data_IF_207017564285
#
_entry.id   IF_207017564285
#
_cell.length_a   1.000
_cell.length_b   1.000
_cell.length_c   1.000
_cell.angle_alpha   90.00
_cell.angle_beta   90.00
_cell.angle_gamma   90.00
#
_symmetry.space_group_name_H-M   'P 1'
#
loop_
_entity.id
_entity.type
_entity.pdbx_description
1 polymer ?
#
# COMPACT_ATOMS: atom_id res chain seq x y z
N UNK A 1 36.12 -24.43 34.47
CA UNK A 1 35.42 -22.45 35.27
C UNK A 1 36.07 -21.53 34.18
N UNK A 2 35.43 -21.83 33.46
CA UNK A 2 34.95 -20.52 32.29
C UNK A 2 34.13 -20.69 31.64
N UNK A 3 33.57 -19.20 31.76
CA UNK A 3 32.05 -18.64 31.60
C UNK A 3 32.32 -18.10 30.25
N UNK A 4 31.64 -18.20 29.14
CA UNK A 4 31.40 -17.73 27.95
C UNK A 4 30.28 -17.01 27.76
N UNK A 5 29.91 -15.36 27.94
CA UNK A 5 28.63 -15.27 28.25
C UNK A 5 28.90 -14.33 26.50
N UNK A 6 27.86 -14.56 25.67
CA UNK A 6 27.06 -14.77 24.87
C UNK A 6 26.00 -13.96 24.47
N UNK A 7 25.99 -12.15 24.82
CA UNK A 7 24.60 -11.69 24.42
C UNK A 7 24.20 -11.58 23.23
N UNK A 8 22.73 -12.56 23.76
CA UNK A 8 22.32 -13.10 22.25
C UNK A 8 21.05 -11.37 22.41
N UNK A 9 21.29 -10.57 21.21
CA UNK A 9 20.27 -9.76 20.62
C UNK A 9 19.48 -10.10 19.80
N UNK A 10 18.14 -10.30 20.78
CA UNK A 10 16.52 -10.67 20.23
C UNK A 10 16.34 -9.62 19.29
N UNK A 11 15.89 -9.64 18.22
CA UNK A 11 15.57 -8.93 17.30
C UNK A 11 14.23 -9.28 17.08
N UNK A 12 13.09 -8.41 18.05
CA UNK A 12 11.77 -8.38 18.21
C UNK A 12 11.17 -8.17 16.64
N UNK A 13 10.89 -9.21 16.48
CA UNK A 13 9.98 -9.12 15.00
C UNK A 13 8.20 -8.40 15.95
N UNK A 14 8.30 -7.10 15.50
CA UNK A 14 6.95 -6.42 15.90
C UNK A 14 5.88 -7.11 15.11
N UNK A 15 4.91 -7.95 15.14
CA UNK A 15 3.81 -8.45 14.66
C UNK A 15 2.72 -7.32 15.06
N UNK A 16 2.54 -6.21 14.34
CA UNK A 16 1.94 -5.47 14.55
C UNK A 16 0.07 -5.84 14.63
N UNK A 17 -0.08 -6.18 15.98
CA UNK A 17 -1.78 -6.71 16.70
C UNK A 17 -2.36 -5.71 16.53
N UNK A 18 -3.17 -5.31 15.23
CA UNK A 18 -4.41 -4.65 15.02
C UNK A 18 -4.96 -4.44 16.18
N UNK A 19 -4.72 -3.38 16.90
CA UNK A 19 -5.66 -3.38 18.05
C UNK A 19 -7.03 -2.80 17.74
N UNK A 20 -7.94 -3.58 16.99
CA UNK A 20 -9.47 -3.56 17.18
C UNK A 20 -10.07 -3.34 18.43
N UNK A 21 -9.52 -1.32 19.04
CA UNK A 21 -10.47 -0.74 20.16
C UNK A 21 -11.81 -0.34 19.32
N UNK A 22 -12.81 -1.06 20.33
CA UNK A 22 -14.10 -0.62 19.29
C UNK A 22 -14.65 0.67 19.43
N UNK A 23 -14.22 0.70 18.75
CA UNK A 23 -14.56 2.66 18.14
C UNK A 23 -16.31 2.29 18.56
N UNK A 24 -16.94 3.48 19.16
CA UNK A 24 -18.05 3.92 19.40
C UNK A 24 -18.54 4.40 18.21
N UNK A 25 -19.37 3.90 17.81
CA UNK A 25 -20.14 3.88 16.48
C UNK A 25 -20.23 5.25 16.32
N UNK A 26 -19.48 6.58 15.69
CA UNK A 26 -20.37 7.57 15.68
C UNK A 26 -21.56 7.36 14.39
N UNK A 27 -22.55 8.35 14.62
CA UNK A 27 -24.24 8.01 13.79
C UNK A 27 -23.19 8.42 12.86
N UNK A 28 -23.25 7.03 11.47
CA UNK A 28 -22.79 7.55 10.38
C UNK A 28 -24.05 8.41 9.98
N UNK A 29 -24.35 9.96 9.75
CA UNK A 29 -24.73 10.85 9.00
C UNK A 29 -24.33 10.46 7.57
N UNK A 30 -25.19 9.86 6.36
CA UNK A 30 -25.07 9.94 5.12
C UNK A 30 -25.89 11.34 4.56
N UNK A 31 -24.71 11.54 4.15
CA UNK A 31 -25.09 13.27 3.14
C UNK A 31 -26.23 13.05 2.00
N UNK A 32 -27.37 12.96 1.92
CA UNK A 32 -28.24 13.11 1.06
C UNK A 32 -28.91 14.11 0.38
N UNK A 33 -28.09 15.36 -0.11
CA UNK A 33 -28.43 16.99 -0.30
C UNK A 33 -28.13 16.41 -1.78
N UNK A 34 -29.01 16.55 -2.32
CA UNK A 34 -29.18 17.03 -3.90
C UNK A 34 -28.86 18.41 -4.29
N UNK A 35 -28.23 19.22 -3.63
CA UNK A 35 -28.11 20.65 -4.15
C UNK A 35 -26.61 20.96 -3.17
N UNK A 36 -25.37 21.98 -4.13
CA UNK A 36 -24.57 22.62 -3.50
C UNK A 36 -24.72 23.58 -2.45
N UNK A 37 -25.92 23.94 -1.99
CA UNK A 37 -26.77 24.67 -1.03
C UNK A 37 -26.59 23.98 0.16
N UNK A 38 -26.94 22.63 0.25
CA UNK A 38 -26.68 21.90 1.80
C UNK A 38 -24.97 21.93 2.60
N UNK A 39 -23.85 22.21 1.18
CA UNK A 39 -22.32 22.22 2.05
C UNK A 39 -22.26 22.92 2.34
N UNK A 40 -23.05 24.01 3.00
CA UNK A 40 -22.76 25.39 3.02
C UNK A 40 -24.13 25.49 4.45
N UNK A 41 -24.40 24.68 4.81
CA UNK A 41 -24.97 24.66 5.98
C UNK A 41 -24.43 24.25 7.44
N UNK A 42 -24.16 25.06 8.11
CA UNK A 42 -23.41 24.60 8.94
C UNK A 42 -23.67 23.71 10.17
N UNK A 43 -24.83 23.09 9.90
CA UNK A 43 -25.43 22.69 10.65
C UNK A 43 -25.23 20.85 10.40
N UNK A 44 -24.72 20.51 9.05
CA UNK A 44 -24.39 19.41 8.82
C UNK A 44 -22.92 19.50 7.80
N UNK A 45 -22.14 20.07 7.54
CA UNK A 45 -20.88 20.38 7.20
C UNK A 45 -20.05 21.72 7.39
N UNK A 46 -19.16 21.47 8.50
CA UNK A 46 -18.67 22.96 8.74
C UNK A 46 -17.56 23.19 6.85
N UNK A 47 -17.87 24.41 6.08
CA UNK A 47 -17.38 24.84 4.76
C UNK A 47 -17.52 23.76 3.95
N UNK A 48 -18.40 22.36 3.62
CA UNK A 48 -18.31 21.37 2.81
C UNK A 48 -17.78 20.47 2.78
N UNK A 49 -17.03 20.35 3.92
CA UNK A 49 -16.39 19.64 4.57
C UNK A 49 -16.59 18.45 5.72
N UNK A 50 -16.27 16.99 5.97
CA UNK A 50 -16.36 16.27 7.13
C UNK A 50 -15.84 16.83 8.76
N UNK A 51 -16.47 16.84 9.39
CA UNK A 51 -16.06 17.43 10.98
C UNK A 51 -15.49 16.28 12.14
N UNK A 52 -14.60 16.95 12.77
CA UNK A 52 -14.61 15.89 14.11
C UNK A 52 -15.59 15.28 14.78
N UNK A 53 -17.02 16.01 14.95
CA UNK A 53 -18.75 15.57 15.50
C UNK A 53 -19.23 15.08 14.39
N UNK A 54 -18.69 14.90 13.10
CA UNK A 54 -19.78 14.53 11.82
C UNK A 54 -18.75 13.76 11.73
N UNK A 55 -18.12 12.57 11.37
CA UNK A 55 -17.19 12.09 10.51
C UNK A 55 -17.88 11.07 9.25
N UNK A 56 -18.49 11.61 8.11
CA UNK A 56 -19.58 11.65 7.62
C UNK A 56 -18.81 10.97 6.09
N UNK A 57 -20.34 10.25 5.06
CA UNK A 57 -20.26 9.52 4.39
C UNK A 57 -20.65 10.23 2.94
N UNK A 58 -19.75 10.39 2.06
CA UNK A 58 -20.00 11.43 0.85
C UNK A 58 -20.46 9.77 -0.26
N UNK A 59 -22.29 10.06 -0.12
CA UNK A 59 -22.45 8.50 -1.30
C UNK A 59 -22.67 8.94 -2.14
N UNK A 60 -22.95 8.55 -3.36
CA UNK A 60 -23.62 9.00 -4.78
C UNK A 60 -23.71 10.86 -4.98
N UNK A 61 -22.49 11.11 -4.52
CA UNK A 61 -22.98 12.93 -4.77
C UNK A 61 -21.53 13.64 -5.31
N UNK A 62 -21.99 14.85 -5.74
CA UNK A 62 -20.38 15.41 -6.03
C UNK A 62 -20.19 16.89 -5.17
N UNK A 63 -19.20 16.87 -4.70
CA UNK A 63 -18.37 17.75 -4.13
C UNK A 63 -17.51 18.83 -4.47
N UNK A 64 -17.55 19.52 -3.89
CA UNK A 64 -16.16 20.64 -4.53
C UNK A 64 -15.94 21.55 -3.68
N UNK A 65 -14.97 21.13 -3.40
CA UNK A 65 -13.84 21.76 -1.99
C UNK A 65 -13.18 22.97 -2.68
N UNK A 66 -12.44 24.07 -1.91
CA UNK A 66 -11.61 25.17 -1.90
C UNK A 66 -10.05 23.94 -1.95
N UNK A 67 -9.27 24.75 -2.50
CA UNK A 67 -7.47 24.07 -1.96
C UNK A 67 -6.88 24.51 -0.10
N UNK A 68 -6.14 23.57 0.36
CA UNK A 68 -5.83 24.36 1.42
C UNK A 68 -5.16 23.07 2.30
N UNK A 69 -4.98 23.70 3.62
CA UNK A 69 -4.96 22.93 4.97
C UNK A 69 -6.32 22.25 4.89
N UNK A 70 -6.77 20.97 5.63
CA UNK A 70 -7.67 20.79 5.77
C UNK A 70 -7.90 20.40 7.63
N UNK A 71 -7.28 21.25 8.18
CA UNK A 71 -7.22 21.44 9.80
C UNK A 71 -8.47 20.87 10.45
N UNK A 72 -9.45 21.63 9.68
CA UNK A 72 -11.12 21.18 9.74
C UNK A 72 -11.39 19.52 9.95
N UNK A 73 -10.49 18.69 8.81
CA UNK A 73 -10.54 17.24 8.99
C UNK A 73 -9.52 16.82 10.08
N UNK A 74 -9.05 17.03 10.86
CA UNK A 74 -8.32 16.78 11.69
C UNK A 74 -9.00 15.73 12.57
N UNK A 75 -8.32 14.73 13.08
CA UNK A 75 -8.90 14.06 13.82
C UNK A 75 -10.12 12.93 13.20
N UNK A 76 -10.69 13.01 12.03
CA UNK A 76 -11.92 12.53 11.34
C UNK A 76 -11.43 11.06 10.17
N UNK A 77 -12.60 10.32 10.04
CA UNK A 77 -12.80 9.35 9.08
C UNK A 77 -13.98 10.11 8.20
N UNK A 78 -13.42 9.69 6.99
CA UNK A 78 -14.13 9.67 6.14
C UNK A 78 -14.23 8.96 4.97
N UNK A 79 -15.68 8.57 4.39
CA UNK A 79 -15.47 7.91 3.04
C UNK A 79 -16.72 8.17 1.98
N UNK A 80 -15.57 8.39 0.99
CA UNK A 80 -16.62 8.69 -0.51
C UNK A 80 -16.64 7.50 -1.34
N UNK A 81 -17.89 7.13 -1.27
CA UNK A 81 -18.65 6.13 -1.53
C UNK A 81 -19.70 5.80 -3.08
N UNK A 82 -20.01 4.98 -3.56
CA UNK A 82 -20.60 4.85 -5.27
C UNK A 82 -20.26 5.78 -5.99
N UNK A 83 -21.00 6.27 -6.82
CA UNK A 83 -20.60 7.29 -7.95
C UNK A 83 -19.81 8.66 -8.05
N UNK A 84 -19.40 8.77 -6.81
CA UNK A 84 -19.08 9.86 -5.37
C UNK A 84 -17.88 11.30 -6.57
N UNK A 85 -18.14 12.66 -6.45
CA UNK A 85 -16.45 12.84 -7.38
C UNK A 85 -16.31 14.02 -6.21
N UNK A 86 -15.58 13.81 -5.98
CA UNK A 86 -15.06 14.60 -5.44
C UNK A 86 -14.04 15.91 -6.01
N UNK A 87 -14.42 17.00 -6.61
CA UNK A 87 -13.47 18.37 -6.64
C UNK A 87 -12.84 19.01 -6.21
N UNK A 88 -11.33 19.63 -6.16
CA UNK A 88 -10.96 20.71 -5.12
C UNK A 88 -9.61 20.87 -5.84
N UNK A 89 -8.75 22.06 -5.19
CA UNK A 89 -8.15 23.10 -6.24
C UNK A 89 -6.40 22.67 -5.46
N UNK A 90 -6.28 21.20 -4.76
CA UNK A 90 -5.23 20.88 -4.31
C UNK A 90 -5.63 20.05 -2.93
N UNK A 91 -5.27 19.44 -1.83
CA UNK A 91 -5.52 18.98 -0.68
C UNK A 91 -4.74 18.45 -0.08
N UNK A 92 -4.57 19.35 1.42
CA UNK A 92 -3.68 18.83 2.15
C UNK A 92 -4.13 18.37 3.37
N UNK A 93 -3.66 16.41 3.61
CA UNK A 93 -4.51 15.56 4.60
C UNK A 93 -3.30 15.45 5.53
N UNK A 94 -4.08 15.66 7.01
CA UNK A 94 -3.25 15.31 8.51
C UNK A 94 -4.13 15.30 8.87
N UNK A 95 -3.41 14.29 10.25
CA UNK A 95 -4.11 13.56 11.26
C UNK A 95 -5.86 12.65 10.56
N UNK A 96 -6.18 12.43 9.63
CA UNK A 96 -7.21 11.95 9.22
C UNK A 96 -7.29 10.61 8.92
N UNK A 97 -8.42 9.85 8.17
CA UNK A 97 -8.06 8.67 7.45
C UNK A 97 -9.36 8.90 6.46
N UNK A 98 -9.12 8.74 5.27
CA UNK A 98 -10.19 9.29 4.38
C UNK A 98 -9.90 8.16 3.26
N UNK A 99 -11.29 7.24 3.11
CA UNK A 99 -11.20 6.19 2.38
C UNK A 99 -12.14 6.06 0.61
N UNK A 100 -11.54 6.13 -0.38
CA UNK A 100 -12.40 5.98 -1.57
C UNK A 100 -13.14 4.92 -1.89
N UNK A 101 -14.37 4.21 -1.89
CA UNK A 101 -14.45 2.64 -2.47
C UNK A 101 -15.78 2.92 -3.31
N UNK A 102 -16.31 1.58 -4.16
CA UNK A 102 -16.78 1.58 -5.61
C UNK A 102 -16.65 2.07 -6.43
N UNK A 103 -17.25 3.14 -7.14
CA UNK A 103 -16.48 4.19 -8.37
C UNK A 103 -16.41 5.57 -8.09
N UNK A 104 -16.30 5.83 -6.52
CA UNK A 104 -15.89 7.02 -6.29
C UNK A 104 -14.69 7.94 -7.12
N UNK A 105 -14.73 9.23 -7.32
CA UNK A 105 -13.38 9.75 -8.29
C UNK A 105 -13.34 11.11 -7.28
N UNK A 106 -11.52 11.11 -7.21
CA UNK A 106 -11.36 12.52 -6.51
C UNK A 106 -10.60 13.33 -7.82
N UNK A 107 -10.91 14.43 -8.01
CA UNK A 107 -10.20 15.64 -8.94
C UNK A 107 -9.74 16.71 -8.56
N UNK A 108 -8.08 16.97 -8.43
CA UNK A 108 -7.34 17.92 -7.96
C UNK A 108 -6.99 18.77 -8.95
N UNK A 109 -6.66 20.24 -9.20
CA UNK A 109 -6.02 21.09 -10.16
C UNK A 109 -4.60 21.28 -9.28
N UNK A 110 -4.45 20.85 -7.96
CA UNK A 110 -3.57 21.39 -7.03
C UNK A 110 -2.71 20.10 -5.93
N UNK A 111 -1.65 20.38 -5.30
CA UNK A 111 -0.68 19.62 -4.99
C UNK A 111 -1.77 18.67 -3.85
N UNK A 112 -1.81 17.08 -4.08
CA UNK A 112 -2.31 16.13 -3.03
C UNK A 112 -1.37 16.29 -2.49
N UNK A 113 -1.27 15.98 -0.79
CA UNK A 113 -0.33 15.46 0.52
C UNK A 113 -0.78 14.80 0.96
N UNK A 114 -0.38 14.04 1.77
CA UNK A 114 -0.70 13.16 3.36
C UNK A 114 0.65 13.23 4.22
N UNK A 115 0.23 13.83 5.24
CA UNK A 115 1.05 14.01 6.28
C UNK A 115 1.59 15.43 6.37
N UNK A 116 0.98 16.45 6.29
CA UNK A 116 1.27 17.94 6.05
C UNK A 116 1.80 18.55 7.70
N UNK A 117 1.12 18.40 9.12
CA UNK A 117 1.43 18.91 9.70
C UNK A 117 3.08 18.27 10.87
N UNK A 118 3.40 20.04 11.34
CA UNK A 118 4.70 19.31 12.39
C UNK A 118 4.75 18.90 13.71
N UNK A 119 3.11 19.19 14.12
CA UNK A 119 2.95 18.83 15.70
C UNK A 119 2.70 17.11 16.11
N UNK A 120 3.53 16.60 17.39
CA UNK A 120 3.76 14.98 17.02
C UNK A 120 2.53 14.12 17.15
N UNK A 121 2.81 13.39 16.10
CA UNK A 121 2.08 11.80 16.07
C UNK A 121 0.75 12.32 15.34
N UNK A 122 1.49 12.95 14.46
CA UNK A 122 -0.15 13.23 13.19
C UNK A 122 0.25 12.11 12.28
N UNK A 123 -0.75 11.43 11.58
CA UNK A 123 -0.99 10.58 10.61
C UNK A 123 -1.58 10.33 9.67
N UNK A 124 -1.82 10.76 8.58
CA UNK A 124 -2.82 10.95 7.10
C UNK A 124 -2.41 9.30 6.76
N UNK A 125 -4.01 8.39 6.40
CA UNK A 125 -4.33 7.29 5.55
C UNK A 125 -5.13 7.91 4.37
N UNK A 126 -4.91 7.42 3.09
CA UNK A 126 -5.51 7.90 2.02
C UNK A 126 -5.73 6.02 1.74
N UNK A 127 -6.97 5.51 1.74
CA UNK A 127 -7.48 4.33 1.27
C UNK A 127 -8.35 4.72 0.05
N UNK A 128 -7.53 3.74 -1.10
CA UNK A 128 -8.14 4.18 -2.44
C UNK A 128 -7.99 1.95 -2.58
N UNK A 129 -9.57 2.52 -2.31
CA UNK A 129 -10.29 1.00 -2.84
C UNK A 129 -11.77 1.22 -3.88
N UNK A 130 -11.05 2.58 -4.70
CA UNK A 130 -12.58 2.70 -5.97
C UNK A 130 -11.71 2.29 -7.04
N UNK A 131 -12.99 2.01 -7.57
CA UNK A 131 -12.47 1.74 -9.36
C UNK A 131 -12.60 2.97 -9.90
N UNK A 132 -13.21 4.21 -9.76
CA UNK A 132 -13.14 4.81 -9.96
C UNK A 132 -11.64 5.79 -10.22
N UNK A 133 -11.33 7.10 -10.66
CA UNK A 133 -9.91 7.96 -10.45
C UNK A 133 -9.96 8.93 -9.33
N UNK A 134 -8.74 8.71 -9.08
CA UNK A 134 -8.03 10.14 -8.52
C UNK A 134 -6.94 10.62 -9.76
N UNK A 135 -7.24 11.80 -10.47
CA UNK A 135 -6.34 12.93 -11.34
C UNK A 135 -5.78 13.90 -10.41
N UNK A 136 -4.72 14.14 -10.06
CA UNK A 136 -4.00 15.61 -9.92
C UNK A 136 -3.29 15.98 -11.61
N UNK A 137 -3.61 16.99 -11.63
CA UNK A 137 -3.16 18.11 -12.89
C UNK A 137 -2.27 18.92 -12.37
N UNK A 138 -0.68 18.33 -12.64
CA UNK A 138 0.25 19.63 -13.23
C UNK A 138 1.04 19.61 -11.44
N UNK A 139 0.49 19.06 -10.71
CA UNK A 139 1.34 18.95 -9.30
C UNK A 139 1.06 17.61 -8.86
N UNK A 140 2.30 17.73 -7.60
CA UNK A 140 2.91 16.13 -7.14
C UNK A 140 2.15 15.89 -5.85
N UNK A 141 1.71 14.33 -6.32
CA UNK A 141 1.18 13.96 -4.93
C UNK A 141 2.43 13.28 -4.13
N UNK A 142 2.15 13.61 -2.79
CA UNK A 142 3.17 13.73 -1.65
C UNK A 142 2.56 12.90 -0.76
N UNK A 143 3.20 11.44 -0.46
CA UNK A 143 2.54 10.59 0.68
C UNK A 143 4.29 11.18 2.08
N UNK A 144 3.70 11.02 2.91
CA UNK A 144 4.26 11.85 3.80
C UNK A 144 5.42 12.91 3.91
N UNK A 145 4.87 13.97 3.85
CA UNK A 145 5.52 15.08 3.32
C UNK A 145 6.08 15.61 4.58
N UNK A 146 5.46 16.07 5.96
CA UNK A 146 6.60 16.54 6.86
C UNK A 146 5.93 15.51 8.42
N UNK A 147 4.63 14.96 8.51
CA UNK A 147 4.25 14.05 8.80
C UNK A 147 4.84 12.39 7.80
N UNK A 148 4.35 11.53 8.88
CA UNK A 148 3.73 10.67 8.65
C UNK A 148 2.38 10.08 7.47
N UNK A 149 2.59 9.60 6.22
CA UNK A 149 1.40 9.67 5.33
C UNK A 149 1.40 8.38 4.66
N UNK A 150 0.31 7.55 4.30
CA UNK A 150 0.23 6.28 4.12
C UNK A 150 -0.87 6.60 3.20
N UNK A 151 -0.76 6.31 1.78
CA UNK A 151 -2.04 5.48 0.66
C UNK A 151 -1.64 4.05 0.40
N UNK A 152 -2.99 3.65 0.52
CA UNK A 152 -2.71 2.50 0.28
C UNK A 152 -4.01 2.31 -1.12
N UNK A 153 -3.55 1.26 -1.83
CA UNK A 153 -4.18 1.56 -2.64
C UNK A 153 -5.19 -0.42 -3.31
N UNK A 154 -6.06 -0.61 -3.49
CA UNK A 154 -6.40 -2.31 -3.83
C UNK A 154 -6.73 -1.64 -5.40
N UNK A 155 -7.23 -0.93 -6.25
CA UNK A 155 -8.17 -0.97 -7.06
C UNK A 155 -8.39 0.25 -7.64
N UNK A 156 -8.91 0.69 -9.15
CA UNK A 156 -8.98 2.01 -9.85
C UNK A 156 -7.46 2.65 -10.39
N UNK A 157 -7.41 3.55 -10.68
CA UNK A 157 -6.47 4.50 -11.53
C UNK A 157 -6.18 5.40 -10.36
N UNK A 158 -4.86 5.87 -10.10
CA UNK A 158 -4.35 6.95 -9.74
C UNK A 158 -3.31 7.51 -10.51
N UNK A 159 -3.84 8.40 -11.43
CA UNK A 159 -3.46 9.69 -12.44
C UNK A 159 -2.43 11.05 -11.55
N UNK A 160 -1.51 11.04 -11.99
CA UNK A 160 -0.98 12.23 -10.67
C UNK A 160 0.28 12.45 -11.71
N UNK A 161 0.97 13.69 -11.95
CA UNK A 161 1.99 14.39 -12.21
C UNK A 161 3.16 13.57 -11.88
N UNK A 162 3.24 14.03 -10.55
CA UNK A 162 4.21 13.02 -9.49
C UNK A 162 4.23 12.29 -8.51
N UNK A 163 4.51 11.13 -8.16
CA UNK A 163 4.66 10.35 -7.04
C UNK A 163 5.44 10.61 -6.27
N UNK A 164 6.02 11.59 -5.08
CA UNK A 164 6.47 12.12 -4.18
C UNK A 164 6.30 11.13 -3.00
N UNK A 165 7.13 9.91 -2.83
CA UNK A 165 7.10 9.39 -1.03
C UNK A 165 8.72 9.28 -0.31
N UNK A 166 8.27 9.68 0.79
CA UNK A 166 9.06 10.12 2.09
C UNK A 166 9.01 11.77 2.01
N UNK A 167 9.87 12.61 2.90
CA UNK A 167 9.93 13.80 3.18
C UNK A 167 11.12 14.71 2.30
N UNK A 168 10.81 15.42 1.40
CA UNK A 168 11.60 16.33 1.35
C UNK A 168 11.73 17.64 -0.09
N UNK A 169 10.67 18.51 -0.10
CA UNK A 169 10.61 19.84 -0.85
C UNK A 169 11.50 21.16 -0.36
N UNK A 170 12.84 20.82 -1.04
CA UNK A 170 13.57 21.53 -0.16
C UNK A 170 13.22 22.72 0.17
N UNK A 171 14.15 22.98 1.44
CA UNK A 171 13.88 24.09 2.98
C UNK A 171 12.99 23.85 3.80
N UNK A 172 12.04 22.71 4.13
CA UNK A 172 11.33 22.34 5.34
C UNK A 172 12.18 21.40 6.36
N UNK A 173 12.08 21.58 7.21
CA UNK A 173 12.76 20.32 8.42
C UNK A 173 11.81 18.91 8.22
N UNK A 174 11.74 18.35 7.41
CA UNK A 174 10.81 17.40 7.21
C UNK A 174 11.11 15.85 7.82
N UNK A 175 10.50 15.18 8.30
CA UNK A 175 10.88 14.22 9.10
C UNK A 175 9.86 12.96 8.78
N UNK A 176 8.45 13.41 7.77
CA UNK A 176 7.69 12.32 7.71
C UNK A 176 8.30 11.18 6.82
N UNK A 177 7.58 9.74 7.15
CA UNK A 177 7.67 8.77 6.33
C UNK A 177 6.65 8.65 5.36
N UNK A 178 6.98 8.22 4.25
CA UNK A 178 6.31 7.83 3.19
C UNK A 178 5.92 6.35 3.05
N UNK A 179 4.31 5.94 3.05
CA UNK A 179 4.57 4.24 2.62
C UNK A 179 3.47 4.77 1.55
N UNK A 180 3.77 3.85 0.43
CA UNK A 180 2.69 3.38 -0.14
C UNK A 180 2.23 1.96 -0.28
N UNK A 181 1.54 1.88 -0.11
CA UNK A 181 0.90 -0.02 -0.24
C UNK A 181 -0.10 -0.39 -1.69
N UNK A 182 0.24 -0.66 -2.61
CA UNK A 182 -0.24 -1.08 -3.71
C UNK A 182 -0.30 -2.82 -4.30
N UNK A 183 -1.38 -2.89 -3.78
CA UNK A 183 -2.34 -4.28 -3.82
C UNK A 183 -2.99 -4.68 -5.44
N UNK A 184 -3.22 -3.55 -6.08
CA UNK A 184 -4.16 -3.57 -6.93
C UNK A 184 -4.41 -2.12 -7.82
N UNK A 185 -4.82 -2.37 -9.23
CA UNK A 185 -5.15 -1.03 -9.49
C UNK A 185 -3.74 -0.09 -10.80
N UNK A 186 -3.58 0.49 -11.19
CA UNK A 186 -2.84 1.16 -11.96
C UNK A 186 -2.21 2.48 -11.23
N UNK A 187 -1.58 3.01 -11.11
CA UNK A 187 -0.29 4.26 -10.72
C UNK A 187 -0.01 5.09 -12.04
N UNK A 188 -0.78 5.56 -12.44
CA UNK A 188 0.29 6.78 -13.83
C UNK A 188 0.78 7.51 -13.39
N UNK A 189 2.02 7.76 -13.55
CA UNK A 189 2.37 9.15 -13.17
C UNK A 189 3.60 9.83 -14.20
N UNK A 190 4.58 11.09 -14.04
CA UNK A 190 5.51 11.17 -15.10
C UNK A 190 6.93 11.36 -14.17
N UNK A 191 6.82 11.02 -12.39
CA UNK A 191 7.72 10.90 -12.19
C UNK A 191 7.60 10.34 -10.95
N UNK A 192 8.65 8.62 -10.63
CA UNK A 192 8.42 8.33 -8.89
C UNK A 192 9.46 8.69 -8.35
N UNK A 193 9.62 9.44 -6.99
CA UNK A 193 10.90 9.50 -6.28
C UNK A 193 10.55 9.43 -4.85
N UNK A 194 11.68 8.57 -4.26
CA UNK A 194 11.54 8.37 -3.10
C UNK A 194 12.83 9.60 -2.74
N UNK A 195 12.53 10.25 -1.09
CA UNK A 195 12.71 10.98 -0.71
C UNK A 195 13.80 11.04 0.68
N UNK A 196 15.26 11.80 0.83
CA UNK A 196 15.91 11.34 1.55
C UNK A 196 15.32 10.89 2.97
N UNK A 197 14.39 11.61 3.69
CA UNK A 197 13.96 11.29 4.71
C UNK A 197 13.12 10.36 4.87
N UNK A 198 12.79 8.89 4.19
CA UNK A 198 12.72 7.75 3.94
C UNK A 198 11.28 7.61 3.51
N UNK A 199 10.93 6.84 2.63
CA UNK A 199 9.76 6.58 1.94
C UNK A 199 10.17 4.98 1.70
N UNK A 200 8.73 4.17 1.31
CA UNK A 200 8.63 3.18 0.59
C UNK A 200 7.68 2.98 0.05
N UNK A 201 7.79 2.44 -1.66
CA UNK A 201 6.54 1.85 -2.19
C UNK A 201 6.35 0.60 -2.21
N UNK A 202 5.42 0.18 -1.36
CA UNK A 202 5.57 -1.37 -1.33
C UNK A 202 3.95 -2.32 -2.00
N UNK A 203 4.58 -3.25 -2.70
CA UNK A 203 3.62 -3.87 -3.16
C UNK A 203 3.40 -5.20 -2.65
N UNK A 204 2.00 -5.42 -2.26
CA UNK A 204 1.69 -6.83 -1.63
C UNK A 204 1.91 -8.03 -1.80
N UNK A 205 2.49 -8.88 -1.04
CA UNK A 205 2.68 -10.54 -2.10
C UNK A 205 2.05 -10.38 -2.88
N UNK A 206 0.55 -10.02 -2.86
CA UNK A 206 -0.48 -10.85 -4.06
C UNK A 206 -0.23 -9.86 -5.28
N UNK A 207 0.28 -8.83 -4.85
CA UNK A 207 -0.46 -7.27 -5.39
C UNK A 207 -0.70 -7.52 -7.42
N UNK A 208 -1.65 -7.04 -7.62
CA UNK A 208 -2.21 -7.26 -8.98
C UNK A 208 -1.69 -5.57 -9.56
N UNK A 209 -0.62 -4.58 -8.90
CA UNK A 209 -0.90 -3.42 -9.24
C UNK A 209 0.35 -2.87 -9.91
N UNK A 210 0.02 -2.22 -11.18
CA UNK A 210 1.22 -1.81 -11.83
C UNK A 210 1.32 -0.44 -11.59
N UNK A 211 2.73 0.01 -11.17
CA UNK A 211 2.99 1.51 -11.77
C UNK A 211 3.80 2.12 -13.22
N UNK A 212 3.25 3.18 -13.76
CA UNK A 212 3.68 3.19 -15.38
C UNK A 212 4.16 4.70 -15.39
N UNK A 213 5.40 4.98 -15.60
CA UNK A 213 5.93 6.15 -15.34
C UNK A 213 6.31 6.62 -16.89
N UNK A 214 5.28 7.28 -17.11
CA UNK A 214 5.58 8.57 -18.47
C UNK A 214 6.04 9.58 -18.21
N UNK A 215 7.65 9.14 -18.89
CA UNK A 215 9.01 10.24 -18.79
C UNK A 215 8.58 11.74 -19.82
N UNK A 216 7.52 11.76 -20.48
CA UNK A 216 7.57 11.99 -21.68
C UNK A 216 7.43 14.07 -21.70
N UNK A 217 7.76 14.19 -20.37
CA UNK A 217 8.82 15.82 -20.26
C UNK A 217 10.08 15.63 -20.68
N UNK A 218 10.75 14.19 -20.49
CA UNK A 218 12.06 14.03 -20.32
C UNK A 218 12.52 13.52 -21.88
N UNK A 219 11.11 13.46 -22.90
CA UNK A 219 11.40 12.61 -23.75
C UNK A 219 11.35 11.43 -23.83
N UNK A 220 10.37 10.63 -22.73
CA UNK A 220 10.11 9.21 -22.77
C UNK A 220 11.74 8.46 -22.31
N UNK A 221 12.23 8.94 -21.25
CA UNK A 221 13.47 8.33 -21.38
C UNK A 221 13.59 6.75 -19.85
N UNK A 222 14.44 5.82 -20.37
CA UNK A 222 14.27 4.49 -20.09
C UNK A 222 14.60 5.01 -18.18
N UNK A 223 13.34 4.60 -17.14
CA UNK A 223 13.72 4.50 -16.11
C UNK A 223 14.58 3.27 -15.37
N UNK A 224 14.31 2.24 -16.14
CA UNK A 224 14.65 0.76 -15.83
C UNK A 224 15.96 0.80 -14.57
N UNK A 225 16.84 1.51 -14.85
CA UNK A 225 18.07 1.80 -14.16
C UNK A 225 17.65 2.14 -12.74
N UNK A 226 16.72 3.36 -12.93
CA UNK A 226 16.49 3.85 -11.61
C UNK A 226 15.32 2.90 -11.19
N UNK A 227 14.72 2.94 -10.80
CA UNK A 227 13.56 1.76 -10.41
C UNK A 227 14.41 0.89 -9.87
N UNK A 228 15.34 -0.26 -10.38
CA UNK A 228 16.56 -0.99 -10.62
C UNK A 228 16.89 -0.07 -8.93
N UNK A 229 17.74 0.76 -8.89
CA UNK A 229 18.39 1.32 -8.00
C UNK A 229 17.62 1.82 -6.66
N UNK A 230 16.11 1.81 -6.90
CA UNK A 230 15.17 2.17 -5.85
C UNK A 230 14.83 0.46 -5.20
N UNK A 231 14.70 -0.36 -5.62
CA UNK A 231 14.57 -1.62 -4.93
C UNK A 231 16.24 -2.09 -4.75
N UNK A 232 17.38 -1.43 -4.79
CA UNK A 232 17.97 -2.02 -3.74
C UNK A 232 18.54 -1.06 -2.81
N UNK A 233 18.07 0.13 -2.72
CA UNK A 233 17.86 1.16 -1.71
C UNK A 233 16.81 0.66 -0.62
N UNK A 234 16.28 -0.49 -1.46
CA UNK A 234 14.77 -0.97 -0.50
C UNK A 234 13.73 -0.03 -0.07
N UNK A 235 13.66 1.10 -0.99
CA UNK A 235 12.54 1.68 -1.67
C UNK A 235 11.26 1.24 -2.17
N UNK A 236 11.52 0.63 -3.02
CA UNK A 236 10.37 -0.38 -3.26
C UNK A 236 10.65 -1.83 -2.80
N UNK A 237 9.47 -2.70 -2.14
CA UNK A 237 9.65 -3.73 -1.40
C UNK A 237 8.07 -4.53 -1.97
N UNK A 238 8.45 -5.62 -0.92
CA UNK A 238 7.41 -6.76 -1.44
C UNK A 238 7.09 -7.11 -0.08
N UNK A 239 5.71 -6.89 0.25
CA UNK A 239 5.02 -7.49 1.43
C UNK A 239 5.91 -7.08 2.56
N UNK A 240 6.83 -5.22 2.11
CA UNK A 240 7.32 -4.74 3.32
C UNK A 240 8.74 -5.67 3.76
N UNK A 241 9.15 -6.36 2.70
CA UNK A 241 10.45 -6.96 2.68
C UNK A 241 11.41 -6.18 1.58
N UNK A 242 12.46 -5.89 2.36
CA UNK A 242 13.59 -5.57 1.08
C UNK A 242 14.37 -6.16 0.59
N UNK A 243 14.50 -6.27 -1.06
CA UNK A 243 14.66 -7.19 -1.81
C UNK A 243 16.34 -6.78 -1.95
N UNK A 244 17.01 -8.40 -1.99
CA UNK A 244 18.98 -8.70 -2.10
C UNK A 244 18.89 -7.52 -3.24
N UNK A 245 19.91 -6.65 -3.09
CA UNK A 245 20.19 -5.54 -3.91
C UNK A 245 21.16 -6.48 -5.35
N UNK A 246 20.82 -6.58 -6.48
CA UNK A 246 21.12 -6.85 -7.74
C UNK A 246 19.92 -7.76 -8.08
N UNK A 247 18.97 -8.30 -7.41
CA UNK A 247 17.73 -9.50 -7.56
C UNK A 247 16.83 -8.78 -7.96
N UNK A 248 15.90 -8.63 -8.69
CA UNK A 248 14.54 -8.04 -9.48
C UNK A 248 14.04 -8.94 -9.73
N UNK A 249 14.44 -10.44 -9.58
CA UNK A 249 13.28 -11.55 -10.21
C UNK A 249 12.09 -11.06 -9.65
N UNK A 250 11.52 -10.70 -8.36
CA UNK A 250 10.31 -10.30 -8.01
C UNK A 250 9.58 -9.60 -8.67
N UNK A 251 10.02 -8.26 -9.72
CA UNK A 251 9.40 -7.15 -10.29
C UNK A 251 9.96 -7.55 -11.61
N UNK A 252 8.70 -7.18 -12.97
CA UNK A 252 8.81 -7.46 -13.87
C UNK A 252 8.55 -5.93 -14.54
N UNK A 253 10.16 -5.36 -15.28
CA UNK A 253 10.11 -4.09 -15.07
C UNK A 253 10.29 -3.84 -17.28
N UNK A 254 9.17 -3.12 -17.09
CA UNK A 254 9.26 -2.65 -18.98
C UNK A 254 9.45 -1.61 -19.23
N UNK A 255 10.38 -1.34 -20.52
CA UNK A 255 10.20 -0.02 -21.07
C UNK A 255 10.10 -0.58 -22.49
N UNK A 256 8.87 0.98 -22.53
CA UNK A 256 8.82 0.82 -24.00
C UNK A 256 8.85 2.32 -25.04
N UNK A 257 9.48 2.01 -26.05
CA UNK A 257 10.10 3.71 -26.25
C UNK A 257 9.05 4.63 -26.92
N UNK A 258 9.21 6.08 -26.36
CA UNK A 258 8.01 7.00 -26.38
C UNK A 258 6.53 6.66 -26.09
N UNK A 259 6.57 5.86 -25.02
CA UNK A 259 5.36 5.64 -24.15
C UNK A 259 6.05 5.62 -22.51
N UNK A 260 6.96 4.79 -22.21
CA UNK A 260 7.71 4.92 -20.66
C UNK A 260 8.31 3.66 -20.47
N UNK A 261 8.25 3.57 -18.83
CA UNK A 261 8.56 2.21 -18.39
C UNK A 261 7.48 2.12 -17.22
N UNK A 262 7.17 0.80 -17.19
CA UNK A 262 6.34 0.28 -16.12
C UNK A 262 7.40 -0.65 -15.21
N UNK A 263 6.81 -0.93 -13.95
CA UNK A 263 7.13 -1.41 -12.59
C UNK A 263 5.51 -2.80 -12.24
N UNK A 264 5.55 -3.93 -12.20
CA UNK A 264 4.65 -4.45 -10.92
C UNK A 264 5.36 -5.30 -10.88
N UNK A 265 4.63 -6.86 -10.08
CA UNK A 265 5.20 -7.41 -9.15
C UNK A 265 5.20 -8.37 -10.85
N UNK A 266 6.12 -9.80 -10.97
CA UNK A 266 6.21 -10.07 -12.11
C UNK A 266 5.35 -11.27 -11.63
N UNK A 267 4.95 -11.41 -12.80
CA UNK A 267 3.39 -12.47 -12.84
C UNK A 267 3.58 -13.58 -12.23
N UNK A 268 4.69 -14.09 -11.62
CA UNK A 268 4.80 -15.23 -10.29
C UNK A 268 4.38 -14.22 -9.31
N UNK A 269 3.33 -14.66 -8.44
CA UNK A 269 3.00 -15.04 -7.33
C UNK A 269 4.78 -15.13 -7.11
N UNK A 270 5.10 -14.61 -5.68
CA UNK A 270 6.04 -15.00 -5.26
C UNK A 270 5.92 -16.33 -5.10
N UNK A 271 7.26 -16.95 -5.24
CA UNK A 271 7.26 -18.66 -4.81
C UNK A 271 6.30 -19.02 -3.83
N UNK A 272 5.19 -19.72 -4.00
CA UNK A 272 4.33 -20.46 -3.32
C UNK A 272 4.83 -20.83 -2.43
N UNK A 273 4.57 -20.37 -1.11
CA UNK A 273 5.67 -21.30 -0.17
C UNK A 273 4.82 -22.12 0.54
N UNK A 274 5.22 -22.98 0.72
CA UNK A 274 4.80 -23.84 1.89
C UNK A 274 5.35 -24.11 3.15
N UNK A 275 5.23 -23.72 4.35
CA UNK A 275 6.21 -23.69 5.44
C UNK A 275 7.38 -22.86 5.06
N UNK A 276 7.50 -21.81 4.70
CA UNK A 276 8.47 -21.02 4.14
C UNK A 276 9.40 -22.13 2.70
N UNK A 277 9.61 -22.73 2.47
CA UNK A 277 9.64 -23.61 1.49
C UNK A 277 9.14 -23.59 -0.18
N UNK A 278 9.38 -23.23 -1.10
CA UNK A 278 9.13 -22.37 -2.60
C UNK A 278 8.33 -23.99 -2.68
N UNK A 279 7.18 -23.79 -3.78
CA UNK A 279 6.50 -24.43 -4.48
C UNK A 279 6.52 -24.52 -5.66
N UNK A 280 6.51 -25.52 -6.69
CA UNK A 280 6.97 -25.46 -7.91
C UNK A 280 5.66 -25.20 -8.30
N UNK A 281 5.48 -25.02 -9.93
CA UNK A 281 4.42 -25.29 -10.93
C UNK A 281 3.55 -26.25 -10.47
N UNK A 282 3.66 -27.12 -10.29
CA UNK A 282 3.78 -28.27 -10.00
C UNK A 282 2.58 -28.39 -8.48
N UNK A 283 2.88 -27.91 -7.77
CA UNK A 283 2.51 -28.48 -6.04
C UNK A 283 3.47 -28.48 -5.11
N UNK A 284 5.18 -29.23 -5.97
CA UNK A 284 5.57 -29.91 -5.64
C UNK A 284 6.69 -28.77 -4.41
N UNK A 285 7.77 -29.49 -3.30
CA UNK A 285 7.97 -28.25 -1.90
C UNK A 285 8.98 -29.67 -1.97
N UNK A 286 10.71 -29.20 -2.13
CA UNK A 286 11.94 -29.98 -1.97
C UNK A 286 12.38 -29.12 -0.57
N UNK A 287 12.05 -30.07 0.60
CA UNK A 287 12.28 -29.78 2.00
C UNK A 287 13.74 -30.24 2.25
N UNK A 288 14.56 -30.79 1.15
CA UNK A 288 15.87 -30.81 1.46
C UNK A 288 16.44 -32.09 1.96
N UNK A 289 16.83 -31.94 3.09
CA UNK A 289 17.78 -32.62 3.67
C UNK A 289 16.05 -33.45 4.99
N UNK A 290 15.45 -33.26 4.62
CA UNK A 290 13.98 -33.56 5.63
C UNK A 290 13.89 -34.87 5.34
N UNK A 291 12.07 -34.56 4.53
CA UNK A 291 11.78 -35.81 4.07
C UNK A 291 11.43 -35.93 2.60
N UNK A 292 12.29 -34.96 2.08
CA UNK A 292 12.61 -34.86 0.60
C UNK A 292 11.39 -34.16 -0.05
N UNK A 293 11.29 -34.51 -1.14
CA UNK A 293 10.32 -33.75 -2.68
C UNK A 293 8.56 -34.13 -1.64
N UNK A 294 8.21 -33.34 -1.61
CA UNK A 294 6.83 -33.44 -1.02
C UNK A 294 5.44 -32.89 -2.23
N UNK A 295 4.89 -33.07 -2.31
CA UNK A 295 3.11 -32.51 -3.23
C UNK A 295 2.45 -31.86 -2.32
N UNK A 296 2.57 -30.67 -2.70
CA UNK A 296 1.52 -29.88 -1.29
C UNK A 296 0.45 -28.88 -2.15
N UNK A 297 0.05 -29.41 -3.24
CA UNK A 297 -1.54 -29.04 -3.89
C UNK A 297 -2.65 -29.43 -3.35
N UNK A 298 -2.75 -30.03 -1.96
CA UNK A 298 -3.84 -30.27 -0.86
C UNK A 298 -3.79 -29.57 -0.03
N UNK A 299 -3.87 -28.98 0.84
CA UNK A 299 -4.26 -28.67 1.88
C UNK A 299 -3.70 -29.09 3.11
N UNK A 300 -4.24 -30.09 3.46
CA UNK A 300 -3.83 -30.52 4.92
C UNK A 300 -2.99 -31.98 4.66
N UNK A 301 -3.02 -32.51 3.32
CA UNK A 301 -2.78 -33.86 2.84
C UNK A 301 -1.85 -33.65 2.18
N UNK A 302 -0.43 -33.88 2.23
CA UNK A 302 0.92 -33.78 1.44
C UNK A 302 1.34 -35.51 1.36
N UNK A 303 1.60 -35.08 -0.25
CA UNK A 303 2.32 -36.79 -0.63
C UNK A 303 3.75 -36.39 -1.04
N UNK A 304 4.40 -37.41 0.27
CA UNK A 304 5.83 -37.35 -0.05
C UNK A 304 6.28 -38.72 -0.83
N UNK A 305 7.33 -38.35 -1.42
CA UNK A 305 8.03 -38.94 -2.69
C UNK A 305 8.67 -40.06 -2.46
N UNK A 306 9.61 -40.01 -1.15
CA UNK A 306 10.61 -40.41 -0.16
C UNK A 306 9.59 -41.79 -0.01
N UNK A 307 8.45 -41.38 1.09
CA UNK A 307 7.55 -42.60 1.37
C UNK A 307 6.90 -43.15 0.61
N UNK A 308 6.53 -42.65 -0.74
CA UNK A 308 5.20 -43.52 -1.74
C UNK A 308 3.93 -43.31 -1.04
N UNK A 309 3.63 -42.68 0.29
CA UNK A 309 2.15 -42.20 0.40
C UNK A 309 1.83 -40.68 1.05
N UNK A 310 0.92 -40.79 1.23
CA UNK A 310 -0.30 -39.74 2.02
C UNK A 310 0.75 -39.43 3.41
N UNK A 311 0.54 -38.23 3.64
CA UNK A 311 0.60 -37.67 4.89
C UNK A 311 -0.23 -36.54 4.98
N UNK A 312 -1.01 -36.81 6.44
CA UNK A 312 -1.55 -35.17 7.23
C UNK A 312 -1.09 -34.37 8.09
N UNK A 313 -0.69 -33.41 7.32
CA UNK A 313 0.47 -32.75 7.45
C UNK A 313 0.35 -31.06 7.39
N UNK A 314 -1.41 -30.79 7.87
CA UNK A 314 -1.11 -29.27 7.83
C UNK A 314 0.04 -28.26 7.56
N UNK A 315 -0.09 -27.44 6.98
CA UNK A 315 1.30 -26.25 7.09
C UNK A 315 1.01 -25.55 8.27
N UNK A 316 0.28 -24.81 9.35
CA UNK A 316 0.45 -24.35 10.30
C UNK A 316 1.22 -25.73 11.39
N UNK A 317 1.18 -26.63 11.47
CA UNK A 317 1.99 -27.27 12.19
C UNK A 317 3.52 -27.89 11.89
N UNK A 318 3.87 -27.20 10.47
CA UNK A 318 5.55 -27.25 10.41
C UNK A 318 6.15 -25.95 10.76
N UNK A 319 6.85 -26.41 11.96
CA UNK A 319 7.55 -25.12 12.08
C UNK A 319 9.37 -24.87 11.93
N UNK A 320 10.29 -24.58 12.14
CA UNK A 320 11.41 -24.71 12.13
C UNK A 320 11.95 -25.69 12.95
N UNK A 321 12.01 -25.79 13.77
CA UNK A 321 12.17 -27.31 14.82
C UNK A 321 11.67 -28.47 14.08
N UNK A 322 10.55 -28.90 13.70
CA UNK A 322 10.08 -29.68 12.85
C UNK A 322 8.51 -29.86 13.27
N UNK A 323 7.98 -31.04 12.53
CA UNK A 323 6.51 -31.36 12.87
C UNK A 323 6.21 -32.70 13.06
N UNK A 324 4.66 -32.57 13.62
CA UNK A 324 4.46 -34.32 13.48
C UNK A 324 3.78 -34.41 12.58
N UNK A 325 3.77 -35.24 11.81
CA UNK A 325 2.70 -35.75 10.69
C UNK A 325 1.95 -37.25 10.61
N UNK A 326 0.73 -37.69 10.18
CA UNK A 326 0.13 -38.86 10.20
C UNK A 326 0.89 -39.11 8.69
N UNK A 327 1.08 -40.53 8.99
CA UNK A 327 1.30 -41.59 7.60
C UNK A 327 0.52 -42.68 7.73
N UNK A 328 -0.74 -41.98 6.67
CA UNK A 328 -1.60 -43.64 6.15
C UNK A 328 -0.87 -45.00 6.23
N UNK A 329 -1.14 -45.91 6.69
CA UNK A 329 -0.92 -47.51 6.31
C UNK A 329 -1.28 -47.87 5.16
N UNK A 330 0.00 -48.37 4.39
CA UNK A 330 -0.85 -49.00 2.94
C UNK A 330 -1.86 -50.39 2.75
#
# INVERSE_FOLDING_TARGET
>A
MIQNTRSKTLLACASTALLLGATSASAVTTFTGATSGALVDPTNWSAGLPTRDNPGIIQDAAVTTGGGDLNLMDSTIVTVSGASVWTATGLRFDDNIITFEDSSSLQTTGAVALGRDLVDDTFSVMNWNSTGSFSNSGTPFLVGRKANGTMVQTAGIVEVGDVLIGGNLANETNDGIGLYTLAGGAVETSTLAFQAAGGALDFTVDSTGVVNISNAALGFADATADLQAAIDAGNITIGGQVQTAGDYSGFLITYTAGVGTSIQLSDGSGPVLWAGYEVDDQGNVDTMGWIGTLNVALPDWTYSYSLDNWLYLPESYVTPQGSWMYVTKP
#
